data_IF_556384437664
#
_entry.id   IF_556384437664
#
_cell.length_a   1.000
_cell.length_b   1.000
_cell.length_c   1.000
_cell.angle_alpha   90.00
_cell.angle_beta   90.00
_cell.angle_gamma   90.00
#
_symmetry.space_group_name_H-M   'P 1'
#
loop_
_entity.id
_entity.type
_entity.pdbx_description
1 polymer ?
#
# COMPACT_ATOMS: atom_id res chain seq x y z
N UNK A 1 -17.36 33.16 83.10
CA UNK A 1 -18.25 32.66 82.29
C UNK A 1 -17.61 31.95 80.87
N UNK A 2 -17.33 30.36 81.06
CA UNK A 2 -16.25 29.95 80.20
C UNK A 2 -17.45 29.50 79.00
N UNK A 3 -16.98 29.99 77.85
CA UNK A 3 -17.71 29.83 76.24
C UNK A 3 -17.02 28.61 76.47
N UNK A 4 -17.33 27.12 76.11
CA UNK A 4 -17.33 25.80 75.25
C UNK A 4 -17.69 26.31 74.03
N UNK A 5 -16.75 26.31 72.92
CA UNK A 5 -17.16 25.64 71.40
C UNK A 5 -16.82 24.47 70.89
N UNK A 6 -18.12 23.57 70.72
CA UNK A 6 -17.71 22.46 69.73
C UNK A 6 -17.15 22.71 68.89
N UNK A 7 -16.30 21.62 68.25
CA UNK A 7 -15.27 21.06 67.39
C UNK A 7 -16.07 20.38 65.81
N UNK A 8 -16.54 20.89 65.15
CA UNK A 8 -16.90 20.00 64.02
C UNK A 8 -15.92 19.28 63.40
N UNK A 9 -16.15 17.95 63.41
CA UNK A 9 -15.21 16.92 63.10
C UNK A 9 -15.22 17.36 61.15
N UNK A 10 -14.01 18.26 60.39
CA UNK A 10 -14.60 18.26 59.13
C UNK A 10 -13.93 16.93 58.18
N UNK A 11 -14.57 16.20 57.62
CA UNK A 11 -14.09 15.31 57.03
C UNK A 11 -12.93 15.86 55.93
N UNK A 12 -11.58 14.92 56.04
CA UNK A 12 -10.54 15.22 55.01
C UNK A 12 -10.56 14.81 53.85
N UNK A 13 -10.72 15.57 52.29
CA UNK A 13 -10.27 15.10 50.95
C UNK A 13 -9.82 14.20 50.55
N UNK A 14 -10.13 12.99 50.22
CA UNK A 14 -9.54 12.10 49.12
C UNK A 14 -8.13 12.46 48.83
N UNK A 15 -7.41 11.45 49.21
CA UNK A 15 -5.56 12.01 48.57
C UNK A 15 -5.49 11.61 47.01
N UNK A 16 -5.18 12.63 47.02
CA UNK A 16 -4.66 12.29 44.81
C UNK A 16 -4.53 11.03 44.44
N UNK A 17 -3.92 9.87 44.98
CA UNK A 17 -3.62 8.46 44.85
C UNK A 17 -5.30 7.84 44.69
N UNK A 18 -6.32 8.10 45.41
CA UNK A 18 -7.70 7.70 45.54
C UNK A 18 -8.51 8.29 44.46
N UNK A 19 -8.06 9.41 44.25
CA UNK A 19 -8.73 10.17 42.76
C UNK A 19 -8.32 9.76 41.51
N UNK A 20 -6.93 9.71 41.73
CA UNK A 20 -6.68 8.98 40.12
C UNK A 20 -7.03 7.52 40.07
N UNK A 21 -6.83 6.67 41.41
CA UNK A 21 -7.45 5.73 40.85
C UNK A 21 -9.38 5.24 40.59
N UNK A 22 -10.04 6.44 41.36
CA UNK A 22 -11.15 6.63 41.01
C UNK A 22 -11.37 6.68 39.21
N UNK A 23 -10.61 7.60 38.65
CA UNK A 23 -10.79 8.17 37.28
C UNK A 23 -10.41 6.98 36.25
N UNK A 24 -9.43 6.23 36.88
CA UNK A 24 -9.38 4.98 35.60
C UNK A 24 -10.76 3.84 36.01
N UNK A 25 -10.76 3.47 37.03
CA UNK A 25 -12.31 3.06 36.71
C UNK A 25 -13.32 3.01 35.69
N UNK A 26 -13.56 4.80 36.13
CA UNK A 26 -14.68 5.12 35.73
C UNK A 26 -14.40 5.05 33.91
N UNK A 27 -13.32 5.53 33.22
CA UNK A 27 -12.99 5.43 32.02
C UNK A 27 -13.11 4.23 31.38
N UNK A 28 -12.59 3.04 32.20
CA UNK A 28 -12.42 1.79 31.98
C UNK A 28 -13.92 1.19 31.67
N UNK A 29 -14.84 1.88 32.61
CA UNK A 29 -16.42 1.54 32.65
C UNK A 29 -17.35 1.67 31.24
N UNK A 30 -16.96 3.10 30.87
CA UNK A 30 -17.13 3.82 29.65
C UNK A 30 -16.66 3.38 28.44
N UNK A 31 -15.60 2.97 28.42
CA UNK A 31 -15.17 2.28 27.53
C UNK A 31 -15.86 0.81 27.00
N UNK A 32 -16.06 0.05 28.15
CA UNK A 32 -16.61 -1.20 28.05
C UNK A 32 -18.26 -0.92 27.91
N UNK A 33 -18.66 0.27 27.99
CA UNK A 33 -20.69 0.48 27.80
C UNK A 33 -20.41 0.93 26.49
N UNK A 34 -19.69 1.91 26.36
CA UNK A 34 -19.44 2.62 24.71
C UNK A 34 -19.63 1.58 23.54
N UNK A 35 -17.93 0.34 23.98
CA UNK A 35 -18.12 -0.76 23.03
C UNK A 35 -18.85 -1.61 22.72
N UNK A 36 -20.09 -1.89 23.88
CA UNK A 36 -21.12 -2.75 24.25
C UNK A 36 -22.21 -2.28 23.50
N UNK A 37 -21.85 -0.95 23.47
CA UNK A 37 -23.39 -0.07 22.71
C UNK A 37 -23.17 -0.29 20.94
N UNK A 38 -21.99 -0.22 20.85
CA UNK A 38 -20.98 -0.13 19.21
C UNK A 38 -21.36 -1.49 18.15
N UNK A 39 -20.97 -2.33 19.45
CA UNK A 39 -20.98 -3.88 18.67
C UNK A 39 -21.93 -5.11 18.43
N UNK A 40 -23.10 -4.18 19.18
CA UNK A 40 -24.43 -4.28 19.10
C UNK A 40 -24.58 -6.18 19.37
N UNK A 41 -25.95 -6.47 20.10
CA UNK A 41 -25.90 -7.95 20.89
C UNK A 41 -25.60 -9.35 19.64
N UNK A 42 -25.17 -9.21 18.80
CA UNK A 42 -25.24 -10.80 17.70
C UNK A 42 -23.13 -10.69 17.66
N UNK A 43 -22.35 -9.70 18.36
CA UNK A 43 -21.08 -9.83 18.57
C UNK A 43 -20.68 -10.42 20.04
N UNK A 44 -22.21 -9.85 20.94
CA UNK A 44 -21.51 -10.45 22.51
C UNK A 44 -21.75 -11.83 22.26
N UNK A 45 -22.93 -12.18 21.64
CA UNK A 45 -23.31 -13.80 21.42
C UNK A 45 -22.16 -15.21 20.79
N UNK A 46 -21.47 -14.35 19.88
CA UNK A 46 -20.41 -15.07 19.75
C UNK A 46 -18.86 -15.32 20.53
N UNK A 47 -18.97 -13.99 21.52
CA UNK A 47 -17.99 -14.10 22.58
C UNK A 47 -18.39 -14.75 23.47
N UNK A 48 -19.36 -15.09 23.80
CA UNK A 48 -19.81 -16.09 25.05
C UNK A 48 -19.76 -17.31 24.62
N UNK A 49 -20.14 -17.49 23.04
CA UNK A 49 -19.83 -19.40 22.44
C UNK A 49 -18.71 -19.57 22.22
N UNK A 50 -17.17 -18.32 21.89
CA UNK A 50 -16.36 -18.18 22.07
C UNK A 50 -15.78 -18.64 23.26
N UNK A 51 -15.99 -18.10 24.30
CA UNK A 51 -15.75 -18.35 26.06
C UNK A 51 -16.06 -19.72 26.01
N UNK A 52 -17.51 -20.28 26.00
CA UNK A 52 -17.42 -21.20 26.55
C UNK A 52 -16.81 -22.80 25.36
N UNK A 53 -16.60 -22.53 24.27
CA UNK A 53 -15.59 -22.95 23.69
C UNK A 53 -14.34 -23.59 24.31
N UNK A 54 -13.69 -22.30 25.39
CA UNK A 54 -12.44 -22.48 25.76
C UNK A 54 -12.68 -22.79 26.97
N UNK A 55 -13.27 -22.76 27.90
CA UNK A 55 -13.94 -23.14 28.96
C UNK A 55 -14.14 -24.46 29.04
N UNK A 56 -15.20 -25.19 27.99
CA UNK A 56 -14.64 -26.49 28.21
C UNK A 56 -13.60 -27.53 27.63
N UNK A 57 -12.80 -26.82 26.88
CA UNK A 57 -11.34 -27.68 26.83
C UNK A 57 -10.42 -27.25 28.03
N UNK A 58 -10.90 -26.83 28.96
CA UNK A 58 -10.31 -27.14 30.45
C UNK A 58 -10.81 -27.45 31.49
N UNK A 59 -11.61 -28.22 30.97
CA UNK A 59 -11.92 -29.29 31.77
C UNK A 59 -12.45 -30.74 31.89
N UNK A 60 -11.10 -31.72 31.94
CA UNK A 60 -10.95 -33.43 31.47
C UNK A 60 -9.98 -33.43 32.00
N UNK A 61 -9.58 -34.43 33.04
CA UNK A 61 -8.21 -34.97 33.98
C UNK A 61 -7.76 -35.83 33.17
N UNK A 62 -6.33 -35.70 32.76
CA UNK A 62 -4.57 -36.23 32.31
C UNK A 62 -5.34 -37.69 32.89
N UNK A 63 -4.64 -38.62 32.38
CA UNK A 63 -4.52 -40.30 32.74
C UNK A 63 -2.66 -40.48 32.45
N UNK A 64 -2.05 -40.45 32.96
CA UNK A 64 -0.32 -40.63 32.88
C UNK A 64 -0.43 -42.27 32.56
N UNK A 65 0.14 -42.38 31.50
CA UNK A 65 1.19 -43.87 31.27
C UNK A 65 2.32 -43.83 30.43
N UNK A 66 3.83 -43.55 30.97
CA UNK A 66 4.54 -44.88 31.01
C UNK A 66 5.08 -44.86 29.39
N UNK A 67 6.63 -44.67 29.04
CA UNK A 67 7.78 -45.48 29.28
C UNK A 67 7.98 -46.23 27.43
N UNK A 68 9.14 -45.48 27.21
CA UNK A 68 10.04 -46.46 26.25
C UNK A 68 9.73 -46.51 24.32
N UNK A 69 11.13 -46.51 24.06
CA UNK A 69 12.56 -45.97 24.27
C UNK A 69 13.05 -45.52 23.16
N UNK A 70 14.42 -45.13 23.44
CA UNK A 70 16.29 -45.51 22.48
C UNK A 70 15.77 -45.26 20.72
N UNK A 71 16.57 -44.15 20.57
CA UNK A 71 18.13 -43.92 20.62
C UNK A 71 18.90 -44.73 20.04
N UNK A 72 19.37 -44.35 18.42
CA UNK A 72 20.10 -44.84 17.63
C UNK A 72 19.92 -46.01 16.61
N UNK A 73 21.26 -46.02 15.43
CA UNK A 73 22.53 -45.22 15.33
C UNK A 73 22.39 -44.57 13.71
N UNK A 74 23.41 -43.75 13.63
CA UNK A 74 24.19 -43.12 12.47
C UNK A 74 25.20 -44.81 11.94
N UNK A 75 24.94 -44.80 10.49
CA UNK A 75 26.27 -45.14 9.93
C UNK A 75 25.93 -44.72 8.51
N UNK A 76 27.86 -44.53 8.06
CA UNK A 76 28.16 -43.86 7.13
C UNK A 76 28.87 -44.84 6.17
N UNK A 77 28.60 -44.21 4.82
CA UNK A 77 29.51 -45.01 3.86
C UNK A 77 29.26 -45.86 2.72
N UNK A 78 29.75 -44.93 1.34
CA UNK A 78 30.25 -46.15 0.60
C UNK A 78 29.77 -45.66 -0.85
N UNK A 79 30.75 -44.89 -1.44
CA UNK A 79 30.93 -45.16 -3.04
C UNK A 79 30.10 -45.41 -4.18
N UNK A 80 30.26 -44.28 -5.26
CA UNK A 80 29.87 -45.33 -6.89
C UNK A 80 28.71 -44.41 -7.59
N UNK A 81 29.04 -43.45 -8.58
CA UNK A 81 28.12 -43.12 -9.57
C UNK A 81 27.86 -43.76 -10.41
N UNK A 82 27.16 -43.98 -11.68
CA UNK A 82 26.92 -42.68 -12.17
C UNK A 82 25.69 -42.14 -12.54
N UNK A 83 25.40 -40.93 -12.82
CA UNK A 83 24.01 -40.06 -13.56
C UNK A 83 23.22 -40.83 -13.91
N UNK A 84 21.79 -40.39 -13.44
CA UNK A 84 20.23 -41.29 -14.22
C UNK A 84 19.66 -39.68 -13.63
N UNK A 85 19.42 -38.64 -14.97
CA UNK A 85 18.52 -37.79 -14.79
C UNK A 85 17.08 -38.38 -14.13
N UNK A 86 16.13 -37.48 -14.08
CA UNK A 86 14.67 -37.91 -13.73
C UNK A 86 14.00 -36.92 -13.84
N UNK A 87 13.68 -36.38 -15.11
CA UNK A 87 12.16 -36.03 -15.61
C UNK A 87 11.49 -35.26 -14.27
N UNK A 88 10.97 -34.48 -15.11
CA UNK A 88 9.75 -33.57 -14.59
C UNK A 88 8.73 -33.88 -13.37
N UNK A 89 9.06 -33.87 -11.53
CA UNK A 89 7.92 -33.87 -10.74
C UNK A 89 6.84 -32.69 -11.20
N UNK A 90 5.72 -32.88 -12.09
CA UNK A 90 4.53 -32.14 -11.02
C UNK A 90 4.36 -32.06 -10.09
N UNK A 91 4.82 -31.08 -9.04
CA UNK A 91 4.52 -30.61 -7.83
C UNK A 91 3.24 -29.48 -8.01
N UNK A 92 2.01 -30.15 -8.49
CA UNK A 92 0.86 -29.29 -7.62
C UNK A 92 0.67 -28.26 -6.43
N UNK A 93 1.08 -27.24 -6.89
CA UNK A 93 1.26 -25.78 -5.71
C UNK A 93 -0.37 -26.13 -4.83
N UNK A 94 -0.65 -26.66 -3.28
CA UNK A 94 -1.91 -26.82 -2.85
C UNK A 94 -2.72 -25.39 -3.45
N UNK A 95 -3.96 -25.71 -3.36
CA UNK A 95 -4.87 -24.74 -4.07
C UNK A 95 -5.63 -24.30 -2.42
N UNK A 96 -5.75 -23.28 -2.02
CA UNK A 96 -6.78 -22.49 -0.82
C UNK A 96 -5.92 -21.81 -0.15
N UNK A 97 -4.94 -20.65 -0.60
CA UNK A 97 -4.66 -19.20 -0.28
C UNK A 97 -5.26 -18.47 -1.32
N UNK A 98 -5.92 -17.84 -0.82
CA UNK A 98 -6.68 -16.38 -2.36
C UNK A 98 -5.59 -15.75 -2.67
N UNK A 99 -5.24 -15.80 -3.63
CA UNK A 99 -4.36 -14.98 -3.85
C UNK A 99 -4.88 -14.17 -5.01
N UNK A 100 -4.10 -13.40 -4.75
CA UNK A 100 -4.69 -11.82 -5.06
C UNK A 100 -4.54 -11.54 -6.91
N UNK A 101 -5.84 -11.65 -7.79
CA UNK A 101 -5.83 -12.06 -9.03
C UNK A 101 -4.95 -10.87 -9.87
N UNK A 102 -4.40 -11.16 -10.72
CA UNK A 102 -3.50 -10.30 -11.97
C UNK A 102 -4.96 -9.76 -12.39
N UNK A 103 -3.92 -8.44 -13.11
CA UNK A 103 -4.76 -7.79 -13.71
C UNK A 103 -5.11 -7.79 -15.11
N UNK A 104 -6.59 -8.31 -15.96
CA UNK A 104 -6.60 -8.73 -17.02
C UNK A 104 -6.07 -8.06 -18.10
N UNK A 105 -5.23 -8.03 -19.15
CA UNK A 105 -5.35 -6.80 -19.75
C UNK A 105 -5.75 -6.88 -21.67
N UNK A 106 -6.12 -6.10 -21.77
CA UNK A 106 -6.82 -5.50 -23.00
C UNK A 106 -5.92 -5.74 -24.08
N UNK A 107 -6.12 -5.78 -25.37
CA UNK A 107 -5.39 -5.73 -26.51
C UNK A 107 -5.86 -4.31 -27.23
N UNK A 108 -6.73 -3.85 -26.42
CA UNK A 108 -7.21 -2.75 -27.12
C UNK A 108 -5.92 -1.41 -26.64
N UNK A 109 -5.78 -0.34 -27.72
CA UNK A 109 -4.92 0.50 -27.72
C UNK A 109 -5.79 1.59 -27.28
N UNK A 110 -5.18 2.51 -26.26
CA UNK A 110 -5.93 3.87 -25.46
C UNK A 110 -6.04 4.39 -25.95
N UNK A 111 -7.03 5.54 -26.53
CA UNK A 111 -7.26 6.82 -27.38
C UNK A 111 -8.08 7.50 -27.00
N UNK A 112 -7.57 9.16 -27.30
CA UNK A 112 -8.27 10.19 -27.35
C UNK A 112 -9.87 10.49 -27.01
N UNK A 113 -10.59 9.77 -28.56
CA UNK A 113 -12.18 9.37 -27.98
C UNK A 113 -12.43 8.84 -27.30
N UNK A 114 -11.47 7.79 -26.36
CA UNK A 114 -12.53 7.47 -25.29
C UNK A 114 -12.27 8.82 -23.91
N UNK A 115 -12.16 9.41 -24.00
CA UNK A 115 -12.10 10.91 -22.47
C UNK A 115 -13.44 11.10 -22.78
N UNK A 116 -14.40 10.12 -22.11
CA UNK A 116 -15.96 10.74 -21.54
C UNK A 116 -15.44 11.59 -20.34
N UNK A 117 -15.38 12.68 -20.44
CA UNK A 117 -15.78 13.93 -19.06
C UNK A 117 -16.94 13.74 -18.48
N UNK A 118 -17.97 12.15 -18.86
CA UNK A 118 -18.91 12.13 -18.18
C UNK A 118 -18.97 11.06 -17.77
N UNK A 119 -17.73 10.40 -17.44
CA UNK A 119 -17.93 8.96 -17.14
C UNK A 119 -17.72 8.68 -15.37
N UNK A 120 -18.59 9.11 -14.94
CA UNK A 120 -19.57 8.88 -13.91
C UNK A 120 -18.69 7.73 -13.31
N UNK A 121 -18.04 7.38 -11.63
CA UNK A 121 -16.83 6.57 -11.51
C UNK A 121 -17.16 5.18 -11.80
N UNK A 122 -16.82 4.20 -12.69
CA UNK A 122 -17.65 3.34 -12.68
C UNK A 122 -17.87 2.40 -11.52
N UNK A 123 -18.86 1.85 -11.41
CA UNK A 123 -19.36 1.16 -10.16
C UNK A 123 -18.48 1.49 -8.95
N UNK A 124 -20.16 2.41 -8.26
CA UNK A 124 -20.84 2.52 -6.49
C UNK A 124 -20.75 1.54 -6.06
N UNK A 125 -19.53 1.47 -4.81
CA UNK A 125 -19.15 0.74 -4.42
C UNK A 125 -17.94 -0.73 -4.78
N UNK A 126 -17.49 -0.40 -6.01
CA UNK A 126 -16.16 -1.03 -6.71
C UNK A 126 -15.02 -1.42 -5.68
N UNK A 127 -14.96 -2.31 -5.22
CA UNK A 127 -12.86 -2.66 -4.16
C UNK A 127 -12.32 -3.32 -5.20
N UNK A 128 -11.19 -2.67 -5.79
CA UNK A 128 -10.51 -3.50 -6.23
C UNK A 128 -9.10 -3.90 -5.59
N UNK A 129 -8.99 -4.96 -5.64
CA UNK A 129 -7.55 -5.78 -5.43
C UNK A 129 -7.23 -6.87 -6.46
N UNK A 130 -6.14 -6.24 -7.11
CA UNK A 130 -5.65 -6.99 -8.21
C UNK A 130 -4.28 -6.75 -8.08
N UNK A 131 -3.56 -7.31 -9.27
CA UNK A 131 -1.85 -7.01 -9.09
C UNK A 131 -1.48 -6.52 -10.82
N UNK A 132 -0.66 -5.42 -10.83
CA UNK A 132 -0.60 -5.50 -11.93
C UNK A 132 1.34 -5.87 -12.08
N UNK A 133 1.23 -6.06 -13.58
CA UNK A 133 2.85 -6.35 -13.91
C UNK A 133 3.76 -4.99 -13.79
N UNK A 134 5.22 -4.98 -13.48
CA UNK A 134 6.12 -3.46 -13.83
C UNK A 134 7.27 -4.59 -13.73
N UNK A 135 8.12 -3.30 -14.62
CA UNK A 135 9.30 -3.41 -14.46
C UNK A 135 10.17 -3.54 -13.27
N UNK A 136 9.52 -3.44 -12.01
CA UNK A 136 10.03 -3.66 -10.76
C UNK A 136 9.34 -5.20 -9.83
N UNK A 137 8.65 -5.85 -11.07
CA UNK A 137 8.24 -6.94 -10.48
C UNK A 137 6.16 -6.38 -10.27
N UNK A 138 5.52 -7.35 -9.78
CA UNK A 138 4.27 -7.32 -9.51
C UNK A 138 3.92 -6.44 -7.95
N UNK A 139 2.74 -5.13 -8.60
CA UNK A 139 2.25 -4.27 -7.54
C UNK A 139 1.11 -4.42 -7.27
N UNK A 140 0.38 -3.97 -6.27
CA UNK A 140 -0.77 -3.81 -6.17
C UNK A 140 -1.64 -2.06 -6.82
N UNK A 141 -2.83 -2.83 -7.16
CA UNK A 141 -3.33 -1.84 -7.76
C UNK A 141 -4.32 -0.89 -6.48
N UNK A 142 -4.09 0.55 -6.97
CA UNK A 142 -5.17 1.00 -6.01
C UNK A 142 -5.89 2.05 -6.63
N UNK A 143 -7.52 1.75 -6.92
CA UNK A 143 -8.10 3.35 -7.15
C UNK A 143 -8.60 4.23 -6.39
N UNK A 144 -8.04 5.52 -6.68
CA UNK A 144 -8.91 7.05 -5.73
C UNK A 144 -10.17 6.96 -5.28
N UNK A 145 -10.98 6.09 -6.47
CA UNK A 145 -12.44 6.22 -6.25
C UNK A 145 -12.89 4.87 -5.98
N UNK A 146 -12.06 3.99 -4.97
CA UNK A 146 -12.48 3.12 -4.50
C UNK A 146 -12.91 2.98 -3.29
N UNK A 147 -14.31 2.35 -3.05
CA UNK A 147 -15.26 2.27 -1.76
C UNK A 147 -15.10 2.19 -0.38
N UNK A 148 -13.35 2.01 -0.37
CA UNK A 148 -13.09 1.83 0.56
C UNK A 148 -12.35 3.15 1.50
N UNK A 149 -12.17 4.06 0.53
CA UNK A 149 -11.88 5.89 0.67
C UNK A 149 -12.00 6.65 -0.58
N UNK A 150 -13.07 6.41 -1.65
CA UNK A 150 -13.22 7.20 -2.52
C UNK A 150 -13.65 8.63 -1.66
N UNK A 151 -14.78 8.41 -0.70
CA UNK A 151 -15.13 10.16 0.12
C UNK A 151 -14.02 10.33 1.38
N UNK A 152 -13.32 9.66 1.32
CA UNK A 152 -12.16 10.28 2.49
C UNK A 152 -11.42 11.91 2.37
N UNK A 153 -11.57 12.26 2.34
CA UNK A 153 -11.25 13.96 2.49
C UNK A 153 -9.60 14.14 2.75
N UNK A 154 -9.29 14.57 1.65
CA UNK A 154 -7.57 14.77 1.54
C UNK A 154 -7.47 16.07 2.29
N UNK A 155 -6.22 16.05 3.08
CA UNK A 155 -6.34 17.50 3.51
C UNK A 155 -7.61 17.89 4.35
N UNK A 156 -8.62 17.20 4.68
CA UNK A 156 -10.01 17.70 5.61
C UNK A 156 -11.13 18.33 4.30
N UNK A 157 -10.88 18.54 3.38
CA UNK A 157 -11.73 19.36 2.60
C UNK A 157 -12.15 18.11 1.25
N UNK A 158 -11.05 17.98 0.66
CA UNK A 158 -11.81 17.18 -1.10
C UNK A 158 -11.96 15.88 -0.79
N UNK A 159 -12.75 15.15 -1.94
CA UNK A 159 -13.12 14.00 -1.74
C UNK A 159 -12.06 13.38 -2.42
N UNK A 160 -10.93 11.82 -2.48
CA UNK A 160 -10.21 11.32 -2.88
C UNK A 160 -10.31 10.59 -4.03
N UNK A 161 -11.89 10.44 -4.37
CA UNK A 161 -12.62 9.97 -5.83
C UNK A 161 -12.45 11.28 -6.60
N UNK A 162 -11.80 12.44 -6.42
CA UNK A 162 -11.81 13.68 -7.38
C UNK A 162 -10.51 14.18 -7.25
N UNK A 163 -9.63 13.95 -6.31
CA UNK A 163 -8.17 14.68 -5.97
C UNK A 163 -7.41 14.09 -5.48
N UNK A 164 -7.40 12.56 -5.24
CA UNK A 164 -6.51 11.73 -4.60
C UNK A 164 -5.67 10.71 -5.57
N UNK A 165 -5.48 11.27 -7.24
CA UNK A 165 -4.60 10.52 -7.96
C UNK A 165 -3.35 10.78 -7.40
N UNK A 166 -2.18 11.72 -6.91
CA UNK A 166 -1.14 11.64 -6.16
C UNK A 166 -0.95 10.37 -4.97
N UNK A 167 -1.85 10.82 -3.80
CA UNK A 167 -1.46 9.65 -2.79
C UNK A 167 -1.77 8.76 -3.21
N UNK A 168 -2.70 7.93 -4.21
CA UNK A 168 -3.11 6.42 -4.27
C UNK A 168 -1.44 6.55 -5.36
N UNK A 169 -1.33 6.69 -6.36
CA UNK A 169 0.20 6.40 -6.97
C UNK A 169 1.16 5.78 -6.26
N UNK A 170 1.51 7.13 -5.43
CA UNK A 170 2.47 6.55 -4.25
C UNK A 170 2.46 5.49 -3.52
N UNK A 171 0.81 5.43 -3.03
CA UNK A 171 0.65 4.20 -2.31
C UNK A 171 0.71 3.20 -2.76
N UNK A 172 0.55 2.93 -4.17
CA UNK A 172 1.03 1.83 -5.08
C UNK A 172 2.50 1.12 -4.93
N UNK A 173 2.84 2.11 -4.91
CA UNK A 173 4.52 2.22 -4.86
C UNK A 173 5.24 1.73 -3.92
N UNK A 174 4.46 2.61 -3.01
CA UNK A 174 4.95 2.32 -1.45
C UNK A 174 4.87 1.15 -0.87
N UNK A 175 3.46 0.40 -0.68
CA UNK A 175 2.83 -0.35 -0.12
C UNK A 175 3.67 -1.74 -1.26
N UNK A 176 4.20 -1.70 -2.18
CA UNK A 176 4.46 -2.84 -3.11
C UNK A 176 5.86 -2.99 -3.17
N UNK A 177 7.00 -1.73 -2.62
CA UNK A 177 7.96 -2.03 -3.04
C UNK A 177 9.28 -1.16 -2.05
N UNK A 178 8.62 -1.30 -0.97
CA UNK A 178 8.92 -0.87 0.78
C UNK A 178 8.60 -2.17 1.86
N UNK A 179 9.10 -1.54 2.91
CA UNK A 179 9.03 -2.43 4.34
C UNK A 179 7.86 -1.77 4.91
N UNK A 180 7.30 -0.76 4.40
CA UNK A 180 6.10 -0.01 5.15
C UNK A 180 4.98 -0.24 4.33
N UNK A 181 3.70 -0.45 4.97
CA UNK A 181 2.23 -0.73 4.29
C UNK A 181 2.10 1.02 4.12
N UNK A 182 1.08 1.14 3.00
CA UNK A 182 0.69 2.39 2.22
C UNK A 182 -0.61 2.13 2.06
N UNK A 183 -2.15 2.72 2.62
CA UNK A 183 -2.78 3.31 1.71
C UNK A 183 -2.95 4.70 0.83
N UNK A 184 -4.10 4.55 0.18
CA UNK A 184 -4.70 5.69 -0.62
C UNK A 184 -4.58 7.09 1.04
N UNK A 185 -5.73 6.17 1.59
CA UNK A 185 -5.64 6.99 3.48
C UNK A 185 -4.63 7.56 3.65
N UNK A 186 -3.35 6.66 3.98
CA UNK A 186 -2.34 7.08 4.81
C UNK A 186 -1.64 7.56 4.24
N UNK A 187 -1.64 7.90 2.72
CA UNK A 187 -0.47 8.47 1.78
C UNK A 187 -1.00 9.86 1.53
N UNK A 188 -2.34 10.03 2.20
CA UNK A 188 -3.06 11.49 2.15
C UNK A 188 -2.74 12.14 2.90
N UNK A 189 -2.97 11.22 4.14
CA UNK A 189 -2.44 12.04 5.41
C UNK A 189 -1.12 12.54 5.68
N UNK A 190 -0.28 11.56 5.45
CA UNK A 190 0.69 12.09 5.13
C UNK A 190 0.91 13.22 4.34
N UNK A 191 0.77 13.44 2.80
CA UNK A 191 0.94 14.26 2.05
C UNK A 191 0.64 15.44 2.94
N UNK A 192 -0.68 15.79 3.34
CA UNK A 192 -0.82 16.61 4.03
C UNK A 192 -0.77 17.39 4.99
N UNK A 193 0.04 16.20 5.91
CA UNK A 193 1.14 16.78 7.00
C UNK A 193 2.20 17.17 6.68
N UNK A 194 2.66 16.68 5.94
CA UNK A 194 4.01 17.43 4.94
C UNK A 194 3.88 18.21 3.85
N UNK A 195 2.92 19.21 3.80
CA UNK A 195 2.78 20.24 3.25
C UNK A 195 2.65 20.45 1.49
N UNK A 196 2.30 18.49 1.12
CA UNK A 196 2.38 18.05 0.09
C UNK A 196 1.07 18.38 -0.82
N UNK A 197 -0.07 18.33 0.21
CA UNK A 197 -1.79 18.33 -0.27
C UNK A 197 -2.12 19.60 -0.91
N UNK A 198 -2.50 19.89 -2.08
CA UNK A 198 -2.99 21.39 -2.82
C UNK A 198 -4.59 21.08 -2.76
N UNK A 199 -5.14 22.10 -2.16
CA UNK A 199 -6.46 22.10 -2.07
C UNK A 199 -6.77 22.55 -3.61
N UNK A 200 -7.97 21.63 -3.56
CA UNK A 200 -8.62 21.79 -5.19
C UNK A 200 -8.04 21.42 -6.76
N UNK A 201 -6.56 21.17 -6.45
CA UNK A 201 -5.86 20.72 -7.14
C UNK A 201 -4.98 18.89 -7.03
N UNK A 202 -5.30 18.18 -5.52
CA UNK A 202 -4.78 17.15 -5.58
C UNK A 202 -3.89 17.36 -4.62
N UNK A 203 -2.47 17.58 -5.48
CA UNK A 203 -1.01 17.25 -5.03
C UNK A 203 -0.05 18.42 -5.15
N UNK A 204 0.64 18.71 -4.57
CA UNK A 204 1.70 19.49 -5.14
C UNK A 204 2.95 18.51 -5.22
N UNK A 205 3.80 19.14 -6.52
CA UNK A 205 4.24 17.83 -7.36
C UNK A 205 5.63 17.58 -5.98
N UNK A 206 6.14 18.20 -4.92
CA UNK A 206 6.88 17.76 -4.19
C UNK A 206 6.20 16.20 -3.57
N UNK A 207 5.18 15.79 -3.67
CA UNK A 207 4.61 14.71 -3.05
C UNK A 207 5.45 13.30 -3.31
N UNK A 208 5.72 13.50 -4.89
CA UNK A 208 6.27 12.63 -5.11
C UNK A 208 7.71 11.98 -5.20
N UNK A 209 8.78 12.80 -4.79
CA UNK A 209 9.94 12.69 -4.09
C UNK A 209 9.96 12.90 -2.71
N UNK A 210 9.23 13.61 -1.95
CA UNK A 210 9.00 13.88 -0.42
C UNK A 210 8.62 12.21 0.08
N UNK A 211 7.51 11.91 -0.65
CA UNK A 211 6.72 10.59 -0.17
C UNK A 211 7.85 9.72 0.10
N UNK A 212 8.32 9.05 -1.47
CA UNK A 212 9.01 7.77 -1.82
C UNK A 212 10.05 8.00 -0.79
N UNK A 213 11.11 8.72 -0.77
CA UNK A 213 12.36 9.14 0.17
C UNK A 213 12.10 8.98 1.58
N UNK A 214 10.86 9.42 1.80
CA UNK A 214 10.82 9.13 3.62
C UNK A 214 10.39 7.73 3.62
N UNK A 215 9.94 6.94 2.52
CA UNK A 215 9.75 5.62 2.64
C UNK A 215 10.87 4.59 2.07
N UNK A 216 12.20 5.29 1.38
CA UNK A 216 13.36 4.49 1.60
C UNK A 216 13.24 4.36 0.31
N UNK A 217 12.32 4.55 -0.69
CA UNK A 217 12.41 4.36 -2.30
C UNK A 217 13.37 5.49 -2.77
N UNK A 218 13.96 5.19 -3.66
CA UNK A 218 14.72 6.08 -4.81
C UNK A 218 13.82 6.39 -5.73
N UNK A 219 13.71 7.75 -5.83
CA UNK A 219 13.08 8.53 -7.11
C UNK A 219 14.08 9.55 -7.20
N UNK A 220 14.03 9.67 -9.00
CA UNK A 220 14.72 10.60 -9.58
C UNK A 220 14.35 11.62 -10.83
N UNK A 221 14.14 13.04 -10.71
CA UNK A 221 14.05 13.16 -11.80
C UNK A 221 14.66 13.00 -13.07
N UNK A 222 13.51 12.92 -14.25
CA UNK A 222 13.95 12.28 -15.57
C UNK A 222 13.95 13.60 -16.57
N UNK A 223 15.26 14.22 -16.27
CA UNK A 223 15.56 15.50 -17.41
C UNK A 223 15.22 15.28 -18.70
N UNK A 224 15.54 13.99 -19.26
CA UNK A 224 15.68 13.86 -20.87
C UNK A 224 14.23 12.86 -20.93
N UNK A 225 13.35 13.37 -21.06
CA UNK A 225 11.69 13.22 -21.38
C UNK A 225 11.39 12.55 -23.07
N UNK A 226 12.41 11.82 -23.65
CA UNK A 226 11.95 11.27 -24.43
C UNK A 226 11.79 10.06 -24.59
N UNK A 227 10.73 9.39 -25.47
CA UNK A 227 10.61 8.20 -25.91
C UNK A 227 11.04 7.18 -25.15
N UNK A 228 12.59 7.41 -25.98
CA UNK A 228 13.46 6.08 -26.46
C UNK A 228 14.22 6.29 -24.70
N UNK A 229 14.50 7.46 -23.97
CA UNK A 229 14.82 7.50 -22.96
C UNK A 229 14.00 6.63 -21.50
N UNK A 230 12.62 6.88 -21.89
CA UNK A 230 11.41 6.30 -20.94
C UNK A 230 11.49 4.41 -21.00
N UNK A 231 11.59 4.42 -22.48
CA UNK A 231 11.73 2.83 -22.58
C UNK A 231 12.88 2.57 -21.90
N UNK A 232 13.80 3.18 -22.36
CA UNK A 232 15.44 2.63 -21.58
C UNK A 232 15.36 2.42 -19.89
N UNK A 233 14.74 3.51 -19.32
CA UNK A 233 14.32 3.47 -17.94
C UNK A 233 13.55 2.09 -17.74
N UNK A 234 12.54 2.38 -18.12
CA UNK A 234 11.32 0.91 -18.01
C UNK A 234 12.57 -0.31 -18.34
N UNK A 235 13.22 -1.05 -19.20
CA UNK A 235 13.58 -1.66 -19.45
C UNK A 235 15.34 -1.87 -18.40
N UNK A 236 15.28 -1.15 -17.85
CA UNK A 236 16.27 -1.41 -17.06
C UNK A 236 15.96 -1.57 -15.35
N UNK A 237 14.45 -1.75 -15.40
CA UNK A 237 13.84 -1.83 -13.73
C UNK A 237 13.10 -0.68 -13.28
N UNK A 238 12.53 0.46 -14.07
CA UNK A 238 12.27 1.19 -13.14
C UNK A 238 10.71 1.35 -13.93
N UNK A 239 10.04 1.69 -12.88
CA UNK A 239 8.55 2.37 -13.15
C UNK A 239 9.08 4.08 -13.40
N UNK A 240 8.16 4.58 -14.29
CA UNK A 240 8.07 5.61 -14.47
C UNK A 240 6.41 6.99 -13.45
N UNK A 241 6.54 7.85 -12.77
CA UNK A 241 5.69 8.20 -12.50
C UNK A 241 5.16 9.40 -13.30
N UNK A 242 4.21 9.97 -13.69
CA UNK A 242 4.07 10.78 -14.79
C UNK A 242 2.89 12.01 -14.43
N UNK A 243 3.29 12.89 -14.81
CA UNK A 243 2.01 14.49 -14.31
C UNK A 243 1.58 14.47 -15.99
N UNK A 244 0.57 13.84 -16.28
CA UNK A 244 -0.07 14.30 -17.45
C UNK A 244 -0.47 15.92 -17.58
N UNK A 245 -0.45 16.23 -18.96
CA UNK A 245 -1.51 17.52 -18.98
C UNK A 245 -2.39 17.03 -19.78
N UNK A 246 -2.75 18.05 -20.69
CA UNK A 246 -3.75 17.73 -21.69
C UNK A 246 -3.82 16.58 -22.33
N UNK A 247 -4.65 15.83 -22.51
CA UNK A 247 -4.64 14.60 -23.49
C UNK A 247 -5.26 13.57 -23.15
N UNK A 248 -5.15 12.45 -23.59
CA UNK A 248 -5.75 11.14 -23.91
C UNK A 248 -6.37 10.65 -22.33
N UNK A 249 -5.82 10.82 -21.00
CA UNK A 249 -5.58 10.44 -19.95
C UNK A 249 -6.74 11.45 -18.86
N UNK A 250 -6.19 12.92 -19.97
CA UNK A 250 -7.30 14.07 -18.52
C UNK A 250 -7.26 15.17 -19.56
N UNK A 251 -7.82 16.14 -19.09
CA UNK A 251 -7.98 17.43 -19.65
C UNK A 251 -7.36 18.39 -18.76
N UNK A 252 -6.58 18.11 -17.60
CA UNK A 252 -6.12 18.87 -16.87
C UNK A 252 -4.76 18.20 -16.33
N UNK A 253 -4.47 17.90 -15.44
CA UNK A 253 -3.41 16.84 -14.20
C UNK A 253 -3.67 15.96 -13.57
N UNK A 254 -2.99 15.05 -14.09
CA UNK A 254 -3.40 13.62 -13.75
C UNK A 254 -2.34 12.95 -13.58
N UNK A 255 -1.91 11.93 -11.98
CA UNK A 255 -1.01 11.57 -12.15
C UNK A 255 -0.97 10.07 -12.18
N UNK A 256 -0.13 9.60 -13.14
CA UNK A 256 -0.32 7.88 -13.83
C UNK A 256 1.07 7.59 -13.48
N UNK A 257 1.23 5.95 -13.10
CA UNK A 257 2.55 5.17 -13.57
C UNK A 257 2.43 4.60 -14.90
N UNK A 258 3.51 4.77 -15.27
CA UNK A 258 3.96 3.79 -16.43
C UNK A 258 5.04 2.81 -16.00
N UNK A 259 4.05 1.62 -16.28
CA UNK A 259 4.68 0.10 -15.73
C UNK A 259 5.59 -0.57 -16.31
N UNK A 260 5.23 -0.80 -17.33
CA UNK A 260 5.84 -2.05 -17.87
C UNK A 260 6.16 -1.28 -19.71
N UNK A 261 7.44 -2.05 -20.11
CA UNK A 261 7.19 -1.71 -21.72
C UNK A 261 7.63 -3.20 -22.62
N UNK A 262 6.31 -3.00 -23.43
CA UNK A 262 6.28 -4.07 -24.34
C UNK A 262 6.90 -4.13 -25.14
N UNK A 263 7.43 -5.34 -25.71
CA UNK A 263 7.75 -6.03 -27.02
C UNK A 263 7.20 -5.08 -28.40
N UNK A 264 6.19 -5.00 -28.45
CA UNK A 264 5.24 -3.89 -30.03
C UNK A 264 5.53 -2.15 -29.87
N UNK A 265 6.66 -1.70 -28.88
CA UNK A 265 6.62 -0.64 -28.56
C UNK A 265 5.70 0.18 -27.72
N UNK A 266 4.67 0.09 -27.13
CA UNK A 266 3.83 0.19 -26.40
C UNK A 266 4.32 -0.43 -24.83
N UNK A 267 3.36 0.83 -23.91
CA UNK A 267 3.14 0.65 -22.36
C UNK A 267 1.82 0.02 -21.93
N UNK A 268 2.39 -0.37 -21.16
CA UNK A 268 1.06 -0.57 -19.63
C UNK A 268 1.40 0.67 -18.85
N UNK A 269 0.35 1.13 -18.07
CA UNK A 269 -0.12 2.05 -16.79
C UNK A 269 -1.13 1.49 -15.54
N UNK A 270 -0.64 1.84 -14.62
CA UNK A 270 -1.51 1.78 -13.27
C UNK A 270 -2.15 3.56 -13.37
N UNK A 271 -3.44 3.43 -13.58
CA UNK A 271 -4.33 4.26 -13.58
C UNK A 271 -4.97 5.04 -12.46
N UNK A 272 -4.38 5.85 -11.30
CA UNK A 272 -5.19 5.82 -10.13
C UNK A 272 -6.63 5.80 -10.05
N UNK A 273 -6.61 7.07 -11.35
CA UNK A 273 -8.52 7.21 -11.87
C UNK A 273 -9.21 6.44 -12.19
N UNK A 274 -8.60 5.66 -13.39
CA UNK A 274 -9.42 4.65 -14.15
C UNK A 274 -8.50 3.23 -14.31
N UNK A 275 -9.52 2.46 -13.45
CA UNK A 275 -9.29 0.90 -13.89
C UNK A 275 -8.74 -0.05 -15.53
N UNK A 276 -10.43 0.67 -16.29
CA UNK A 276 -10.14 0.70 -17.55
C UNK A 276 -8.62 0.77 -18.47
N UNK A 277 -8.62 2.32 -18.19
CA UNK A 277 -7.15 2.71 -18.75
C UNK A 277 -6.21 2.01 -18.09
N UNK A 278 -6.11 0.95 -17.11
CA UNK A 278 -4.77 0.52 -16.84
C UNK A 278 -5.01 -1.01 -17.52
N UNK A 279 -5.98 -1.10 -17.56
CA UNK A 279 -6.15 -2.73 -18.40
C UNK A 279 -5.98 -2.58 -20.30
N UNK A 280 -5.73 -1.15 -20.61
CA UNK A 280 -5.08 -1.12 -21.81
C UNK A 280 -3.70 -0.47 -22.32
N UNK A 281 -3.46 -0.81 -23.24
CA UNK A 281 -2.06 -0.59 -23.99
C UNK A 281 -2.21 0.90 -24.30
N UNK A 282 -0.46 1.47 -24.37
CA UNK A 282 -0.75 2.98 -24.50
C UNK A 282 0.67 3.14 -25.77
N UNK A 283 0.75 4.12 -26.38
CA UNK A 283 1.73 4.19 -27.23
C UNK A 283 2.43 5.37 -26.33
N UNK A 284 3.87 4.86 -25.79
CA UNK A 284 4.90 5.39 -25.38
C UNK A 284 5.55 7.10 -25.74
N UNK A 285 5.53 7.19 -27.19
CA UNK A 285 5.43 8.32 -27.37
C UNK A 285 4.31 9.75 -27.21
N UNK A 286 3.37 8.93 -27.69
CA UNK A 286 2.04 9.81 -27.31
C UNK A 286 1.84 10.24 -25.57
N UNK A 287 2.12 9.64 -24.84
CA UNK A 287 2.05 9.70 -23.16
C UNK A 287 3.53 10.88 -23.01
N UNK A 288 4.47 10.97 -23.52
CA UNK A 288 5.64 11.74 -23.44
C UNK A 288 5.21 12.96 -24.15
N UNK A 289 4.53 13.30 -25.31
CA UNK A 289 4.00 13.63 -25.69
C UNK A 289 2.89 15.23 -24.70
N UNK A 290 2.19 14.24 -24.56
CA UNK A 290 1.34 14.71 -23.23
C UNK A 290 1.46 14.89 -21.84
N UNK A 291 2.69 15.03 -21.19
CA UNK A 291 3.42 15.58 -20.05
C UNK A 291 3.55 16.70 -20.01
N UNK A 292 2.89 17.04 -18.93
CA UNK A 292 2.48 18.39 -18.35
C UNK A 292 3.79 19.47 -18.30
N UNK A 293 3.19 20.18 -18.80
CA UNK A 293 4.33 21.58 -18.94
C UNK A 293 4.37 22.32 -17.24
N UNK A 294 5.29 21.58 -16.51
CA UNK A 294 5.50 21.90 -14.70
C UNK A 294 6.95 21.24 -14.94
N UNK A 295 8.16 22.26 -14.13
CA UNK A 295 8.92 22.00 -14.02
C UNK A 295 9.83 21.96 -12.75
N UNK A 296 9.21 21.99 -11.50
CA UNK A 296 9.10 22.01 -10.10
C UNK A 296 9.54 20.61 -9.27
N UNK A 297 9.75 20.80 -8.70
CA UNK A 297 10.06 19.25 -7.90
C UNK A 297 10.11 18.26 -8.62
N UNK A 298 11.30 18.12 -9.46
CA UNK A 298 11.35 17.28 -10.19
C UNK A 298 10.42 16.94 -11.63
N UNK A 299 9.22 17.29 -11.55
CA UNK A 299 7.93 17.08 -12.42
C UNK A 299 8.57 17.66 -14.01
N UNK A 300 8.15 16.88 -14.85
CA UNK A 300 6.79 16.09 -14.99
C UNK A 300 7.08 14.55 -14.70
N UNK A 301 7.97 14.06 -14.67
CA UNK A 301 8.45 12.95 -14.97
C UNK A 301 9.43 12.69 -13.80
N UNK A 302 8.78 11.24 -13.02
CA UNK A 302 9.83 10.53 -12.23
C UNK A 302 10.47 8.95 -12.39
N UNK A 303 11.84 8.69 -11.69
CA UNK A 303 12.01 7.51 -12.29
C UNK A 303 11.92 7.10 -10.66
N UNK A 304 11.64 5.36 -10.61
CA UNK A 304 11.56 4.71 -9.54
C UNK A 304 12.22 3.30 -10.01
N UNK A 305 13.22 3.20 -8.76
CA UNK A 305 13.48 1.84 -9.28
C UNK A 305 15.05 1.72 -8.63
N UNK A 306 15.84 0.73 -8.84
CA UNK A 306 16.91 0.49 -8.60
C UNK A 306 18.06 1.78 -8.61
N UNK A 307 19.02 1.78 -8.37
CA UNK A 307 20.20 2.86 -8.20
C UNK A 307 20.82 2.58 -9.80
N UNK A 308 20.53 3.39 -10.77
CA UNK A 308 21.35 3.49 -12.00
C UNK A 308 22.99 2.46 -11.87
N UNK A 309 23.14 1.21 -12.29
CA UNK A 309 24.80 1.15 -12.06
C UNK A 309 24.95 1.66 -12.98
N UNK A 310 25.32 3.31 -12.92
CA UNK A 310 26.37 4.05 -13.70
C UNK A 310 27.71 3.50 -13.63
N UNK A 311 28.30 2.99 -14.91
CA UNK A 311 29.53 2.73 -15.39
C UNK A 311 30.91 3.69 -13.84
N UNK A 312 30.61 2.54 -12.93
CA UNK A 312 32.08 3.06 -11.83
C UNK A 312 32.90 1.90 -11.65
N UNK A 313 33.53 1.24 -12.81
CA UNK A 313 34.57 0.59 -12.11
C UNK A 313 35.47 0.05 -13.88
N UNK A 314 35.92 0.52 -14.44
CA UNK A 314 36.67 0.79 -15.56
C UNK A 314 37.39 2.18 -15.53
N UNK A 315 38.23 2.17 -14.18
CA UNK A 315 39.21 3.33 -14.12
C UNK A 315 39.86 3.08 -12.67
N UNK A 316 40.69 1.97 -12.66
CA UNK A 316 41.60 2.21 -11.39
C UNK A 316 42.70 0.76 -11.94
N UNK A 317 43.97 1.76 -12.50
CA UNK A 317 45.41 1.42 -12.37
C UNK A 317 45.34 -0.03 -13.11
N UNK A 318 46.05 0.39 -14.50
CA UNK A 318 47.24 -0.24 -14.87
C UNK A 318 48.76 1.17 -14.67
N UNK A 319 49.36 0.53 -13.93
CA UNK A 319 50.43 1.39 -13.98
C UNK A 319 51.01 0.92 -12.34
N UNK A 320 52.24 -0.14 -12.63
CA UNK A 320 52.57 -0.53 -11.47
C UNK A 320 53.81 -1.90 -12.19
#
# INVERSE_FOLDING_TARGET
MKKKNDVKKRKQPPSYPALIRGGILISALIMTASLSFYMGPSVLEKADRLYRSMSDRTSGPAPDSFISGAAGPIQEAGAGGPEQEPQQDQGQPGADSPSVPYLEVSQELGRLDDLTLDKEPEQVGASYAVMLNTAMGPMLYYNQADQRWGDYLYGGQDPMKKYGCGPTAVAMIINSFSTTSATPVSAADWAAANGCYAPQGGSYHNLIQDSLSAHGIQVESVKQRTAGNAASLLDSGHILIALMGKGALTDNGHFILITEYLDNGNVHIADPNSYENSTKEWELGQLMAELKQSHDNGAPLWAVGPEKVGEAAEGAADNG
#
